data_IF_010367000861
#
_entry.id   IF_010367000861
#
_cell.length_a   1.000
_cell.length_b   1.000
_cell.length_c   1.000
_cell.angle_alpha   90.00
_cell.angle_beta   90.00
_cell.angle_gamma   90.00
#
_symmetry.space_group_name_H-M   'P 1'
#
loop_
_entity.id
_entity.type
_entity.pdbx_description
1 polymer ?
#
# COMPACT_ATOMS: atom_id res chain seq x y z
N UNK A 1 -17.78 12.71 -14.51
CA UNK A 1 -16.06 12.20 -13.78
C UNK A 1 -16.66 10.45 -13.74
N UNK A 2 -16.06 9.67 -14.46
CA UNK A 2 -16.20 8.64 -13.73
C UNK A 2 -15.45 7.95 -12.01
N UNK A 3 -16.80 7.82 -11.34
CA UNK A 3 -15.75 7.19 -10.20
C UNK A 3 -15.45 6.15 -10.35
N UNK A 4 -13.95 6.22 -10.43
CA UNK A 4 -13.02 4.67 -10.23
C UNK A 4 -13.51 4.04 -9.49
N UNK A 5 -14.33 2.71 -9.47
CA UNK A 5 -15.00 2.23 -8.29
C UNK A 5 -14.02 1.40 -7.86
N UNK A 6 -13.75 1.52 -6.06
CA UNK A 6 -12.62 0.83 -5.92
C UNK A 6 -12.74 -0.24 -5.95
N UNK A 7 -12.11 -1.08 -6.35
CA UNK A 7 -11.66 -2.68 -6.10
C UNK A 7 -11.42 -2.89 -5.03
N UNK A 8 -12.40 -3.91 -4.13
CA UNK A 8 -11.87 -4.67 -3.20
C UNK A 8 -10.76 -6.01 -3.36
N UNK A 9 -9.52 -5.67 -2.74
CA UNK A 9 -8.93 -7.00 -2.52
C UNK A 9 -8.58 -7.43 -0.88
N UNK A 10 -8.54 -8.76 -1.32
CA UNK A 10 -7.94 -9.63 0.16
C UNK A 10 -7.36 -10.10 0.18
N UNK A 11 -6.69 -9.69 1.28
CA UNK A 11 -4.90 -10.10 1.16
C UNK A 11 -4.86 -11.16 2.37
N UNK A 12 -3.98 -11.64 2.61
CA UNK A 12 -3.48 -12.87 3.75
C UNK A 12 -2.54 -12.29 4.20
N UNK A 13 -1.96 -12.23 5.39
CA UNK A 13 -1.02 -11.76 6.26
C UNK A 13 -1.12 -12.33 7.97
N UNK A 14 0.07 -12.62 7.60
CA UNK A 14 0.26 -13.13 9.32
C UNK A 14 -0.19 -11.88 10.55
N UNK A 15 -0.62 -12.61 11.50
CA UNK A 15 -1.10 -11.96 12.50
C UNK A 15 -0.01 -10.35 12.78
N UNK A 16 0.82 -11.10 13.12
CA UNK A 16 2.06 -10.14 13.36
C UNK A 16 2.43 -8.67 12.24
N UNK A 17 2.11 -8.89 11.32
CA UNK A 17 1.97 -7.90 9.83
C UNK A 17 0.70 -7.27 9.86
N UNK A 18 -0.36 -7.51 10.57
CA UNK A 18 -1.23 -6.94 10.75
C UNK A 18 -1.32 -5.92 12.40
N UNK A 19 -0.94 -6.47 13.06
CA UNK A 19 -0.59 -6.01 14.06
C UNK A 19 0.36 -4.71 14.15
N UNK A 20 1.24 -4.33 13.29
CA UNK A 20 1.90 -3.66 12.66
C UNK A 20 1.83 -2.89 12.08
N UNK A 21 1.16 -2.57 11.13
CA UNK A 21 0.34 -2.19 10.16
C UNK A 21 -1.08 -1.29 10.79
N UNK A 22 -1.51 -1.76 11.98
CA UNK A 22 -2.44 -1.19 13.12
C UNK A 22 -2.11 -0.42 13.71
N UNK A 23 -0.81 -0.38 14.37
CA UNK A 23 0.35 0.37 15.20
C UNK A 23 0.45 1.34 14.53
N UNK A 24 1.41 0.99 13.51
CA UNK A 24 1.73 2.33 12.22
C UNK A 24 0.73 3.36 11.76
N UNK A 25 -0.21 2.51 11.42
CA UNK A 25 -1.56 3.48 11.14
C UNK A 25 -2.36 4.11 12.15
N UNK A 26 -1.88 3.87 13.64
CA UNK A 26 -2.75 4.43 14.54
C UNK A 26 -1.96 5.66 15.02
N UNK A 27 -0.31 5.34 14.85
CA UNK A 27 0.68 6.34 15.59
C UNK A 27 0.72 7.58 14.21
N UNK A 28 0.49 7.00 12.75
CA UNK A 28 0.27 8.21 11.71
C UNK A 28 -1.47 8.73 11.35
N UNK A 29 -2.04 8.64 12.53
CA UNK A 29 -3.53 9.11 12.31
C UNK A 29 -3.91 8.96 10.69
N UNK A 30 -3.81 8.00 10.27
CA UNK A 30 -4.60 7.48 9.05
C UNK A 30 -5.35 5.82 8.85
N UNK A 31 -5.85 5.72 7.80
CA UNK A 31 -6.46 4.49 7.67
C UNK A 31 -5.60 3.22 7.58
N UNK A 32 -5.86 2.17 7.64
CA UNK A 32 -5.17 0.86 7.66
C UNK A 32 -5.09 0.91 5.88
N UNK A 33 -6.50 0.81 5.35
CA UNK A 33 -6.14 1.05 3.94
C UNK A 33 -5.42 1.72 3.43
N UNK A 34 -5.76 3.13 3.67
CA UNK A 34 -4.62 4.21 2.76
C UNK A 34 -2.97 3.96 3.83
N UNK A 35 -2.67 3.07 4.52
CA UNK A 35 -0.57 3.00 5.06
C UNK A 35 -1.20 1.39 3.56
N UNK A 36 -1.90 0.55 3.77
CA UNK A 36 -1.57 -0.21 2.75
C UNK A 36 -1.45 0.09 1.26
N UNK A 37 -2.07 1.04 0.59
CA UNK A 37 -2.19 2.03 -0.72
C UNK A 37 -1.11 2.75 -0.78
N UNK A 38 -0.74 3.07 0.10
CA UNK A 38 0.29 3.68 0.51
C UNK A 38 1.81 2.71 0.25
N UNK A 39 2.35 1.60 0.82
CA UNK A 39 2.90 0.52 0.75
C UNK A 39 3.34 -0.29 -0.49
N UNK A 40 1.85 -0.06 -1.38
CA UNK A 40 1.75 -1.03 -2.19
C UNK A 40 2.66 0.18 -3.24
N UNK A 41 1.84 1.30 -3.73
CA UNK A 41 2.77 2.33 -4.23
C UNK A 41 3.97 2.96 -4.42
N UNK A 42 4.35 2.55 -3.16
CA UNK A 42 5.58 2.82 -3.06
C UNK A 42 6.71 1.47 -3.28
N UNK A 43 6.66 0.23 -3.22
CA UNK A 43 7.02 -1.01 -3.93
C UNK A 43 6.71 -0.82 -5.05
N UNK A 44 5.87 -0.41 -5.75
CA UNK A 44 5.88 -0.39 -7.26
C UNK A 44 6.56 0.67 -8.09
N UNK A 45 6.78 2.16 -7.23
CA UNK A 45 7.46 3.20 -7.80
C UNK A 45 9.04 2.50 -7.78
N UNK A 46 9.37 2.07 -7.13
CA UNK A 46 10.72 1.18 -6.69
C UNK A 46 11.16 0.68 -8.12
N UNK A 47 10.11 -0.34 -8.39
CA UNK A 47 10.37 -1.61 -9.89
C UNK A 47 10.53 -0.27 -10.57
N UNK A 48 9.54 0.30 -10.63
CA UNK A 48 9.48 1.36 -11.97
C UNK A 48 10.73 1.79 -12.11
N UNK A 49 11.47 2.50 -11.18
CA UNK A 49 13.08 3.00 -11.26
C UNK A 49 13.84 2.51 -11.46
N UNK A 50 14.36 1.11 -10.80
CA UNK A 50 15.25 0.15 -11.34
C UNK A 50 15.03 -0.44 -12.77
N UNK A 51 13.70 -0.43 -13.43
CA UNK A 51 13.06 -0.98 -14.78
C UNK A 51 13.37 -0.12 -16.11
N UNK A 52 13.74 1.62 -15.61
CA UNK A 52 13.97 2.27 -16.45
C UNK A 52 15.95 2.87 -16.99
N UNK A 53 15.90 1.55 -17.78
CA UNK A 53 17.25 1.86 -18.68
C UNK A 53 17.44 2.69 -19.25
N UNK A 54 17.84 3.99 -19.03
CA UNK A 54 17.87 5.21 -20.26
C UNK A 54 18.40 4.94 -21.46
N UNK A 55 17.64 4.44 -22.30
CA UNK A 55 17.80 4.73 -23.59
C UNK A 55 18.49 5.77 -24.33
#
# INVERSE_FOLDING_TARGET
MATDKFEHATFYLTKNQVDDIKELARKNQISRSALVRMIIREYLARQDGDGKNPK
#
